data_IF_981544157132
#
_entry.id   IF_981544157132
#
_cell.length_a   1.000
_cell.length_b   1.000
_cell.length_c   1.000
_cell.angle_alpha   90.00
_cell.angle_beta   90.00
_cell.angle_gamma   90.00
#
_symmetry.space_group_name_H-M   'P 1'
#
loop_
_entity.id
_entity.type
_entity.pdbx_description
1 polymer ?
#
# COMPACT_ATOMS: atom_id res chain seq x y z
N UNK A 1 -13.99 -5.38 3.59
CA UNK A 1 -14.12 -3.82 2.32
C UNK A 1 -13.19 -3.40 1.69
N UNK A 2 -12.47 -2.68 2.43
CA UNK A 2 -10.76 -2.50 1.36
C UNK A 2 -10.63 -3.11 0.58
N UNK A 3 -10.17 -5.09 1.04
CA UNK A 3 -9.87 -6.25 0.50
C UNK A 3 -10.45 -6.48 -0.95
N UNK A 4 -11.66 -6.29 -0.70
CA UNK A 4 -12.89 -6.48 -1.76
C UNK A 4 -12.56 -5.62 -3.33
N UNK A 5 -12.50 -3.73 -2.49
CA UNK A 5 -12.27 -2.70 -3.35
C UNK A 5 -10.91 -2.86 -4.33
N UNK A 6 -10.06 -3.32 -3.47
CA UNK A 6 -8.12 -3.30 -3.92
C UNK A 6 -8.20 -4.82 -4.45
N UNK A 7 -8.47 -5.97 -4.34
CA UNK A 7 -8.45 -7.04 -4.78
C UNK A 7 -7.81 -6.85 -6.23
N UNK A 8 -8.93 -6.36 -6.91
CA UNK A 8 -8.24 -5.96 -8.37
C UNK A 8 -7.22 -5.45 -8.84
N UNK A 9 -6.85 -4.40 -8.30
CA UNK A 9 -5.23 -3.80 -8.29
C UNK A 9 -4.20 -4.47 -7.53
N UNK A 10 -4.80 -5.53 -6.65
CA UNK A 10 -3.53 -6.61 -6.50
C UNK A 10 -3.40 -7.74 -7.58
N UNK A 11 -4.27 -7.97 -7.85
CA UNK A 11 -4.21 -8.81 -8.87
C UNK A 11 -3.17 -8.15 -10.27
N UNK A 12 -3.62 -7.23 -10.56
CA UNK A 12 -3.11 -6.12 -11.60
C UNK A 12 -1.23 -6.19 -11.23
N UNK A 13 -1.31 -6.09 -9.99
CA UNK A 13 0.17 -5.92 -9.94
C UNK A 13 1.50 -7.29 -9.34
N UNK A 14 0.81 -8.48 -10.19
CA UNK A 14 0.91 -9.69 -9.97
C UNK A 14 0.54 -10.51 -8.85
N UNK A 15 -0.49 -10.36 -7.87
CA UNK A 15 -0.35 -11.06 -7.13
C UNK A 15 -1.91 -12.04 -6.80
N UNK A 16 -1.56 -13.74 -6.43
CA UNK A 16 -2.18 -14.06 -7.20
C UNK A 16 -4.25 -14.29 -6.93
N UNK A 17 -5.02 -14.61 -7.62
CA UNK A 17 -6.31 -14.60 -6.99
C UNK A 17 -6.44 -14.82 -5.46
N UNK A 18 -6.36 -15.85 -5.32
CA UNK A 18 -6.14 -16.60 -4.00
C UNK A 18 -5.72 -15.76 -2.88
N UNK A 19 -4.70 -15.04 -3.21
CA UNK A 19 -4.25 -14.02 -2.27
C UNK A 19 -4.52 -12.49 -2.34
N UNK A 20 -5.29 -12.27 -3.52
CA UNK A 20 -5.33 -10.84 -4.00
C UNK A 20 -6.41 -9.95 -2.79
N UNK A 21 -7.40 -10.45 -1.94
CA UNK A 21 -8.23 -10.24 -0.91
C UNK A 21 -7.73 -9.06 0.27
N UNK A 22 -6.48 -10.35 0.63
CA UNK A 22 -5.56 -10.00 1.48
C UNK A 22 -4.89 -8.86 1.30
N UNK A 23 -3.93 -9.30 0.31
CA UNK A 23 -3.07 -8.48 -0.29
C UNK A 23 -3.91 -6.77 -0.33
N UNK A 24 -4.56 -6.88 -1.06
CA UNK A 24 -5.87 -5.63 -1.18
C UNK A 24 -6.17 -5.00 -0.34
N UNK A 25 -6.43 -5.90 0.85
CA UNK A 25 -6.85 -5.18 2.78
C UNK A 25 -5.54 -4.06 2.54
N UNK A 26 -4.09 -4.92 2.89
CA UNK A 26 -3.63 -3.71 3.12
C UNK A 26 -3.36 -2.46 2.21
N UNK A 27 -3.17 -2.81 0.86
CA UNK A 27 -2.80 -1.57 0.07
C UNK A 27 -4.31 -0.45 0.11
N UNK A 28 -5.69 -1.08 0.88
CA UNK A 28 -6.77 -0.06 1.10
C UNK A 28 -6.21 0.60 2.35
N UNK A 29 -5.86 0.06 3.27
CA UNK A 29 -5.60 0.80 4.34
C UNK A 29 -4.32 1.48 4.53
N UNK A 30 -3.29 0.97 3.75
CA UNK A 30 -2.20 2.41 3.15
C UNK A 30 -2.36 3.35 2.98
N UNK A 31 -3.66 3.43 1.78
CA UNK A 31 -4.55 4.61 1.03
C UNK A 31 -5.14 5.66 2.08
N UNK A 32 -6.11 4.57 2.64
CA UNK A 32 -7.24 5.35 3.89
C UNK A 32 -6.57 5.94 4.96
N UNK A 33 -5.78 5.08 5.93
CA UNK A 33 -4.98 5.15 6.90
C UNK A 33 -3.88 5.73 6.27
N UNK A 34 -2.81 4.73 6.83
CA UNK A 34 -1.34 4.83 6.78
C UNK A 34 -0.78 3.32 6.39
N UNK A 35 0.77 4.17 5.62
CA UNK A 35 1.81 2.78 5.68
C UNK A 35 1.37 1.74 7.04
N UNK A 36 1.72 2.58 8.43
CA UNK A 36 2.09 1.90 9.57
C UNK A 36 1.40 0.83 9.94
N UNK A 37 -0.27 1.07 9.71
CA UNK A 37 -1.04 0.60 9.73
C UNK A 37 -1.06 -0.55 9.29
N UNK A 38 -0.47 -0.21 8.03
CA UNK A 38 -0.69 -1.53 6.92
C UNK A 38 0.68 -2.59 6.98
N UNK A 39 1.53 -1.59 7.46
CA UNK A 39 2.66 -2.97 7.61
C UNK A 39 2.75 -3.24 9.06
N UNK A 40 1.20 -3.30 10.16
CA UNK A 40 1.56 -3.79 11.64
C UNK A 40 0.81 -5.18 10.90
N UNK A 41 -0.21 -4.92 10.21
CA UNK A 41 -1.21 -5.57 10.37
C UNK A 41 -0.64 -6.82 9.19
N UNK A 42 0.70 -6.18 7.94
CA UNK A 42 0.94 -6.96 7.28
C UNK A 42 2.09 -8.02 8.08
N UNK A 43 2.88 -7.45 9.52
CA UNK A 43 3.54 -8.09 9.95
C UNK A 43 3.40 -9.56 11.00
N UNK A 44 2.01 -10.19 10.56
CA UNK A 44 1.08 -10.66 11.68
C UNK A 44 1.55 -12.00 10.39
N UNK A 45 1.86 -11.75 9.04
CA UNK A 45 1.76 -12.74 7.73
C UNK A 45 3.45 -12.70 7.27
N UNK A 46 4.21 -12.01 8.14
CA UNK A 46 5.82 -12.42 7.88
C UNK A 46 6.32 -13.24 8.83
N UNK A 47 5.95 -13.70 9.97
CA UNK A 47 5.72 -14.79 10.88
C UNK A 47 5.86 -16.30 10.61
N UNK A 48 6.28 -17.57 11.11
CA UNK A 48 6.92 -18.44 10.43
C UNK A 48 5.37 -18.82 9.93
N UNK A 49 5.23 -19.98 8.95
CA UNK A 49 3.52 -20.01 8.73
C UNK A 49 2.76 -20.86 9.31
N UNK A 50 4.00 -21.78 10.37
CA UNK A 50 2.41 -22.52 11.58
C UNK A 50 1.73 -21.54 11.95
N UNK A 51 2.81 -20.24 12.74
CA UNK A 51 2.15 -18.80 13.35
C UNK A 51 0.96 -18.50 13.08
N UNK A 52 1.01 -18.08 11.84
CA UNK A 52 0.19 -17.78 10.44
C UNK A 52 -1.15 -18.47 10.43
N UNK A 53 -0.37 -20.06 10.31
CA UNK A 53 -2.32 -20.67 10.54
C UNK A 53 -2.67 -20.34 11.90
N UNK A 54 -2.00 -20.60 13.31
CA UNK A 54 -2.30 -20.89 14.03
C UNK A 54 -3.19 -19.69 14.50
N UNK A 55 -3.42 -18.48 13.91
CA UNK A 55 -3.79 -17.18 14.32
C UNK A 55 -4.96 -17.16 13.43
N UNK A 56 -5.21 -18.54 12.27
CA UNK A 56 -6.44 -18.47 11.58
C UNK A 56 -6.32 -17.48 10.14
N UNK A 57 -5.10 -17.24 9.76
CA UNK A 57 -4.95 -16.57 8.73
C UNK A 57 -4.40 -17.80 7.87
N UNK A 58 -4.07 -17.38 6.31
CA UNK A 58 -3.52 -18.29 5.40
C UNK A 58 -2.69 -17.16 4.97
N UNK A 59 -1.22 -18.43 5.70
CA UNK A 59 -0.05 -17.90 4.54
C UNK A 59 -0.13 -17.74 3.00
N UNK A 60 1.23 -16.49 2.83
CA UNK A 60 1.61 -16.24 1.48
C UNK A 60 2.37 -16.42 0.85
N UNK A 61 2.49 -16.82 -0.08
CA UNK A 61 3.59 -16.82 -1.27
C UNK A 61 4.96 -16.04 -0.35
N UNK A 62 5.74 -16.06 -0.53
CA UNK A 62 6.78 -15.25 -0.81
C UNK A 62 6.92 -14.24 -1.68
N UNK A 63 6.31 -14.50 -2.71
CA UNK A 63 6.18 -13.67 -4.35
C UNK A 63 5.13 -12.49 -3.73
N UNK A 64 4.21 -12.97 -3.24
CA UNK A 64 2.86 -11.67 -2.52
C UNK A 64 3.75 -11.12 -1.35
N UNK A 65 3.93 -11.84 -0.86
CA UNK A 65 4.83 -10.78 0.51
C UNK A 65 5.84 -9.59 -0.02
N UNK A 66 6.82 -10.31 -1.02
CA UNK A 66 7.67 -9.18 -1.93
C UNK A 66 6.88 -7.87 -2.59
N UNK A 67 5.49 -8.21 -3.40
CA UNK A 67 4.69 -7.56 -3.82
C UNK A 67 4.38 -6.48 -3.06
N UNK A 68 3.75 -7.18 -1.80
CA UNK A 68 2.82 -6.05 -0.80
C UNK A 68 3.89 -5.07 -0.30
N UNK A 69 5.06 -5.30 0.32
CA UNK A 69 6.33 -5.07 0.79
C UNK A 69 6.62 -4.02 -0.30
N UNK A 70 6.91 -4.25 -1.41
CA UNK A 70 7.26 -2.73 -2.23
C UNK A 70 5.87 -1.50 -2.43
N UNK A 71 4.95 -2.33 -2.29
CA UNK A 71 3.31 -1.69 -2.74
C UNK A 71 2.96 -0.30 -1.47
N UNK A 72 3.66 -1.46 -0.22
CA UNK A 72 3.03 -0.46 0.93
C UNK A 72 4.66 0.52 1.71
N UNK A 73 5.38 0.49 0.46
CA UNK A 73 6.72 1.26 0.82
C UNK A 73 6.26 2.91 0.42
N UNK A 74 5.75 3.22 1.15
CA UNK A 74 5.38 4.41 0.91
C UNK A 74 4.51 5.76 1.79
N UNK A 75 4.38 7.01 1.39
CA UNK A 75 3.70 7.57 2.38
C UNK A 75 2.30 8.34 1.63
N UNK A 76 2.20 7.66 0.15
CA UNK A 76 1.08 8.10 -0.47
C UNK A 76 -0.03 7.63 0.32
N UNK A 77 -0.66 8.63 1.39
CA UNK A 77 -2.11 8.05 2.10
C UNK A 77 -3.05 9.58 2.07
N UNK A 78 -4.27 9.39 2.66
CA UNK A 78 -4.95 10.56 2.79
C UNK A 78 -4.33 11.43 3.99
N UNK A 79 -3.55 10.73 5.24
CA UNK A 79 -3.30 11.76 6.05
C UNK A 79 -2.44 12.71 5.65
N UNK A 80 -1.29 12.42 4.51
CA UNK A 80 -0.17 12.83 4.11
C UNK A 80 -0.51 14.32 3.58
N UNK A 81 -1.64 14.13 3.22
CA UNK A 81 -1.83 15.46 2.45
C UNK A 81 -2.31 16.69 3.40
N UNK A 82 -2.36 16.62 4.52
CA UNK A 82 -2.62 17.21 6.01
C UNK A 82 -0.91 17.88 6.26
N UNK A 83 -0.04 16.49 6.49
CA UNK A 83 0.97 16.95 6.22
C UNK A 83 1.67 17.68 5.63
N UNK A 84 1.64 17.73 4.17
CA UNK A 84 2.09 18.21 2.97
C UNK A 84 1.79 19.71 3.13
N UNK A 85 0.24 20.26 3.56
CA UNK A 85 -0.10 21.53 4.16
C UNK A 85 0.34 22.05 5.05
N UNK A 86 1.04 21.31 6.57
CA UNK A 86 1.21 21.82 7.12
C UNK A 86 2.58 22.28 6.59
N UNK A 87 3.43 21.20 6.14
CA UNK A 87 4.73 21.97 5.98
C UNK A 87 5.30 22.57 4.69
N UNK A 88 4.88 21.94 3.82
CA UNK A 88 5.14 22.72 2.14
C UNK A 88 4.17 24.13 2.62
N UNK A 89 3.09 23.46 2.76
CA UNK A 89 2.11 25.00 2.92
C UNK A 89 2.97 26.00 4.00
N UNK A 90 3.26 25.73 4.92
CA UNK A 90 4.15 26.41 6.12
C UNK A 90 5.65 27.28 5.57
N UNK A 91 6.26 26.59 4.28
CA UNK A 91 7.24 26.82 3.49
C UNK A 91 7.16 27.51 2.31
N UNK A 92 6.18 27.80 2.33
CA UNK A 92 5.67 28.27 0.91
C UNK A 92 3.78 29.03 0.92
N UNK A 93 3.76 30.09 2.01
CA UNK A 93 1.72 30.26 2.32
C UNK A 93 1.21 30.70 1.25
N UNK A 94 1.71 31.50 0.00
CA UNK A 94 1.31 32.10 -0.92
C UNK A 94 0.77 30.96 -1.86
N UNK A 95 1.33 29.54 -1.66
CA UNK A 95 1.30 28.61 -2.66
C UNK A 95 0.04 27.62 -1.48
N UNK A 96 -0.06 27.63 -0.32
CA UNK A 96 -0.97 26.48 0.62
C UNK A 96 -2.11 26.60 -0.63
N UNK A 97 -2.87 27.30 -1.47
CA UNK A 97 -4.03 27.06 -2.40
C UNK A 97 -3.57 25.46 -3.11
N UNK A 98 -2.56 25.66 -4.14
CA UNK A 98 -1.71 24.90 -4.68
C UNK A 98 -1.62 24.02 -4.25
N UNK A 99 -0.88 23.54 -3.37
CA UNK A 99 -0.72 22.26 -2.48
C UNK A 99 -2.01 21.29 -1.71
N UNK A 100 -3.18 22.02 -1.49
CA UNK A 100 -4.87 21.52 -1.47
C UNK A 100 -5.34 21.33 -2.48
N UNK A 101 -4.78 21.74 -3.72
CA UNK A 101 -5.39 21.52 -5.00
C UNK A 101 -4.93 20.04 -5.42
N UNK A 102 -3.41 20.05 -5.29
CA UNK A 102 -2.81 19.00 -5.76
C UNK A 102 -2.77 17.64 -5.39
N UNK A 103 -3.06 17.79 -4.05
CA UNK A 103 -3.32 16.59 -2.47
C UNK A 103 -3.67 15.46 -2.97
N UNK A 104 -4.86 15.49 -3.46
CA UNK A 104 -5.69 14.11 -3.84
C UNK A 104 -4.60 13.35 -5.06
N UNK A 105 -4.11 14.29 -5.96
CA UNK A 105 -3.44 13.96 -7.13
C UNK A 105 -2.17 13.27 -7.20
N UNK A 106 -1.51 13.64 -6.09
CA UNK A 106 -0.05 13.45 -5.76
C UNK A 106 0.18 11.94 -5.13
N UNK A 107 -1.38 12.24 -4.05
CA UNK A 107 -1.34 10.53 -3.65
C UNK A 107 -1.70 9.75 -4.60
N UNK A 108 -2.89 9.93 -5.59
CA UNK A 108 -2.51 9.15 -6.63
C UNK A 108 -1.52 8.44 -7.08
N UNK A 109 -1.04 10.09 -7.37
CA UNK A 109 0.68 9.86 -8.38
C UNK A 109 1.62 8.78 -7.27
N UNK A 110 1.44 9.22 -5.67
CA UNK A 110 3.14 8.72 -5.74
C UNK A 110 2.03 6.64 -5.18
N UNK A 111 0.77 6.66 -5.04
CA UNK A 111 0.33 4.96 -4.82
C UNK A 111 0.38 4.17 -6.25
N UNK A 112 0.83 5.21 -7.74
CA UNK A 112 0.60 4.07 -8.72
C UNK A 112 2.25 4.08 -8.97
N UNK A 113 3.10 5.12 -8.51
CA UNK A 113 4.65 4.54 -8.06
C UNK A 113 5.00 4.21 -7.28
N UNK A 114 4.38 3.48 -6.37
CA UNK A 114 4.55 2.18 -5.30
C UNK A 114 3.82 1.13 -5.99
N UNK A 115 3.01 0.90 -6.41
CA UNK A 115 2.22 -0.29 -7.37
C UNK A 115 3.17 -0.41 -8.46
N UNK A 116 3.60 0.45 -9.31
CA UNK A 116 4.85 0.35 -10.28
C UNK A 116 5.67 -0.06 -10.05
N UNK A 117 6.43 -0.24 -8.45
CA UNK A 117 7.40 -1.02 -8.14
C UNK A 117 7.33 -1.76 -7.52
N UNK A 118 6.04 -2.45 -7.21
CA UNK A 118 5.41 -4.06 -6.90
C UNK A 118 5.56 -4.56 -7.92
N UNK A 119 4.93 -4.40 -8.86
CA UNK A 119 4.89 -5.16 -10.32
C UNK A 119 6.02 -5.55 -10.64
N UNK A 120 7.00 -4.57 -10.67
CA UNK A 120 8.52 -4.79 -11.21
C UNK A 120 8.97 -6.35 -10.37
N UNK A 121 8.74 -5.50 -8.90
CA UNK A 121 9.64 -6.85 -7.90
C UNK A 121 8.98 -7.82 -8.31
N UNK A 122 7.83 -8.27 -8.54
CA UNK A 122 6.86 -9.53 -8.78
C UNK A 122 6.98 -9.67 -10.15
N UNK A 123 7.46 -9.15 -10.85
CA UNK A 123 7.87 -9.62 -12.13
C UNK A 123 9.66 -10.30 -12.17
N UNK A 124 10.16 -9.57 -11.26
CA UNK A 124 11.54 -9.86 -11.24
C UNK A 124 11.69 -11.46 -10.48
N UNK A 125 11.00 -11.39 -9.60
CA UNK A 125 10.79 -12.68 -8.76
C UNK A 125 9.83 -13.95 -9.25
N UNK A 126 9.89 -13.54 -10.04
CA UNK A 126 8.93 -14.79 -10.77
C UNK A 126 9.48 -15.53 -12.33
N UNK A 127 11.02 -14.75 -12.36
CA UNK A 127 11.88 -15.16 -13.03
C UNK A 127 12.61 -16.43 -12.76
#
# INVERSE_FOLDING_TARGET
>A
ILGWVFSPIAFLIGVPWSEAMTAGSFIGQKIVVNEFVAFMNFGEYMKPDAQVIAAGLQPLSDHTKAIISFALCGFANLSSVAILLGGLGGMAPNRRKDVARLGMKAVMAGTLSNLMSATIAGFFLAL
#
